data_IF_854657589296
#
_entry.id   IF_854657589296
#
_cell.length_a   1.000
_cell.length_b   1.000
_cell.length_c   1.000
_cell.angle_alpha   90.00
_cell.angle_beta   90.00
_cell.angle_gamma   90.00
#
_symmetry.space_group_name_H-M   'P 1'
#
loop_
_entity.id
_entity.type
_entity.pdbx_description
1 polymer ?
#
# COMPACT_ATOMS: atom_id res chain seq x y z
N UNK A 1 -14.84 -57.98 -42.41
CA UNK A 1 -14.04 -56.87 -42.44
C UNK A 1 -14.98 -55.56 -41.80
N UNK A 2 -14.36 -55.26 -40.59
CA UNK A 2 -15.36 -54.25 -39.81
C UNK A 2 -14.30 -53.48 -39.20
N UNK A 3 -13.88 -52.46 -40.07
CA UNK A 3 -12.78 -51.75 -39.66
C UNK A 3 -13.03 -50.73 -38.82
N UNK A 4 -13.09 -50.02 -37.43
CA UNK A 4 -13.07 -49.22 -36.97
C UNK A 4 -12.36 -48.26 -36.98
N UNK A 5 -13.09 -46.85 -37.08
CA UNK A 5 -12.77 -45.89 -37.13
C UNK A 5 -12.08 -45.71 -36.13
N UNK A 6 -10.79 -45.22 -36.04
CA UNK A 6 -10.00 -44.68 -34.64
C UNK A 6 -9.97 -43.15 -34.49
N UNK A 7 -11.05 -42.74 -33.36
CA UNK A 7 -11.13 -41.58 -33.04
C UNK A 7 -10.47 -40.99 -32.31
N UNK A 8 -9.07 -40.05 -32.63
CA UNK A 8 -8.36 -39.20 -31.29
C UNK A 8 -9.04 -38.46 -30.56
N UNK A 9 -8.86 -38.78 -29.13
CA UNK A 9 -9.15 -38.20 -27.96
C UNK A 9 -8.45 -37.04 -28.31
N UNK A 10 -9.71 -35.82 -28.43
CA UNK A 10 -9.21 -34.39 -27.64
C UNK A 10 -8.87 -34.47 -26.24
N UNK A 11 -7.81 -34.78 -25.92
CA UNK A 11 -7.02 -34.12 -24.71
C UNK A 11 -7.19 -32.87 -24.48
N UNK A 12 -8.09 -32.32 -23.67
CA UNK A 12 -7.89 -30.57 -23.41
C UNK A 12 -6.75 -30.06 -23.23
N UNK A 13 -6.32 -28.98 -23.60
CA UNK A 13 -5.00 -28.56 -23.48
C UNK A 13 -4.42 -28.37 -22.58
N UNK A 14 -3.83 -28.91 -21.84
CA UNK A 14 -2.47 -29.01 -20.66
C UNK A 14 -2.28 -27.82 -20.48
N UNK A 15 -3.43 -27.14 -19.24
CA UNK A 15 -2.84 -25.88 -18.95
C UNK A 15 -1.46 -25.71 -18.51
N UNK A 16 -0.59 -24.86 -19.40
CA UNK A 16 0.77 -24.79 -19.03
C UNK A 16 0.47 -24.14 -17.82
N UNK A 17 0.61 -24.08 -16.75
CA UNK A 17 0.73 -23.71 -15.26
C UNK A 17 2.66 -23.35 -14.81
N UNK A 18 3.24 -23.90 -16.09
CA UNK A 18 4.53 -23.63 -15.34
C UNK A 18 4.94 -21.67 -15.95
N UNK A 19 3.78 -21.18 -16.79
CA UNK A 19 4.71 -19.79 -16.74
C UNK A 19 4.15 -18.60 -15.26
N UNK A 20 5.08 -18.97 -14.49
CA UNK A 20 5.80 -18.04 -13.54
C UNK A 20 5.36 -16.94 -13.90
N UNK A 21 4.33 -15.75 -13.13
CA UNK A 21 4.06 -14.31 -13.72
C UNK A 21 5.83 -14.03 -13.05
N UNK A 22 6.31 -13.32 -14.02
CA UNK A 22 8.06 -12.70 -14.05
C UNK A 22 7.62 -11.64 -12.04
N UNK A 23 8.65 -11.77 -11.74
CA UNK A 23 8.57 -11.34 -10.38
C UNK A 23 8.53 -9.50 -10.80
N UNK A 24 7.28 -8.97 -9.80
CA UNK A 24 7.40 -7.53 -10.29
C UNK A 24 8.43 -6.78 -9.97
N UNK A 25 8.82 -6.09 -10.44
CA UNK A 25 10.04 -5.04 -10.06
C UNK A 25 10.25 -4.60 -9.18
N UNK A 26 11.11 -3.31 -9.03
CA UNK A 26 10.87 -2.49 -7.71
C UNK A 26 10.36 -1.74 -8.09
N UNK A 27 10.32 -1.18 -9.48
CA UNK A 27 9.74 -0.02 -9.71
C UNK A 27 8.29 -0.25 -9.98
N UNK A 28 7.26 -1.15 -10.13
CA UNK A 28 6.26 -1.74 -9.57
C UNK A 28 5.61 -1.82 -8.24
N UNK A 29 6.59 -2.22 -7.34
CA UNK A 29 5.97 -2.36 -5.80
C UNK A 29 6.37 -0.71 -5.66
N UNK A 30 7.36 0.15 -5.82
CA UNK A 30 7.49 1.55 -5.40
C UNK A 30 5.67 2.16 -5.61
N UNK A 31 5.40 1.97 -7.30
CA UNK A 31 4.35 2.33 -7.55
C UNK A 31 2.65 2.14 -6.58
N UNK A 32 2.93 0.56 -6.63
CA UNK A 32 2.58 0.23 -5.62
C UNK A 32 2.15 0.57 -4.40
N UNK A 33 2.93 0.90 -3.39
CA UNK A 33 3.54 1.87 -1.98
C UNK A 33 2.81 2.90 -2.35
N UNK A 34 3.04 3.57 -3.28
CA UNK A 34 2.65 4.99 -3.59
C UNK A 34 1.02 4.95 -3.40
N UNK A 35 0.79 4.18 -4.17
CA UNK A 35 -0.85 4.25 -4.59
C UNK A 35 -1.25 3.86 -3.25
N UNK A 36 -1.04 2.79 -2.03
CA UNK A 36 -1.40 2.57 -1.20
C UNK A 36 -1.34 3.92 -0.24
N UNK A 37 -0.12 4.65 -0.23
CA UNK A 37 -0.05 5.59 0.84
C UNK A 37 -0.79 6.67 0.25
N UNK A 38 -1.40 7.34 -1.23
CA UNK A 38 -2.29 8.39 -1.43
C UNK A 38 -3.82 7.59 -0.75
N UNK A 39 -4.31 6.48 -0.83
CA UNK A 39 -5.25 6.13 -0.02
C UNK A 39 -5.18 6.16 1.56
N UNK A 40 -4.32 6.33 1.86
CA UNK A 40 -3.77 5.98 3.26
C UNK A 40 -4.34 7.89 4.09
N UNK A 41 -3.76 8.62 2.40
CA UNK A 41 -3.46 9.94 2.49
C UNK A 41 -5.45 10.17 2.65
N UNK A 42 -6.26 9.92 1.68
CA UNK A 42 -7.30 10.03 1.55
C UNK A 42 -8.13 9.79 2.80
N UNK A 43 -8.03 8.79 2.87
CA UNK A 43 -8.62 7.70 4.39
C UNK A 43 -8.22 8.93 6.00
N UNK A 44 -7.22 9.31 6.26
CA UNK A 44 -7.10 10.08 7.00
C UNK A 44 -7.94 11.65 6.79
N UNK A 45 -6.92 11.88 5.69
CA UNK A 45 -8.05 13.74 5.40
C UNK A 45 -9.58 13.24 5.45
N UNK A 46 -10.21 12.28 4.43
CA UNK A 46 -11.82 12.19 5.31
C UNK A 46 -12.01 11.89 6.22
N UNK A 47 -11.24 11.29 7.26
CA UNK A 47 -11.72 11.02 8.74
C UNK A 47 -11.80 12.34 9.52
N UNK A 48 -10.69 13.44 9.14
CA UNK A 48 -10.08 14.50 9.92
C UNK A 48 -11.31 15.55 9.35
N UNK A 49 -12.19 15.33 8.14
CA UNK A 49 -13.08 16.09 7.72
C UNK A 49 -14.38 15.93 8.04
N UNK A 50 -14.60 14.42 8.11
CA UNK A 50 -15.69 13.96 8.48
C UNK A 50 -15.68 14.14 10.02
N UNK A 51 -15.14 14.09 10.80
CA UNK A 51 -14.70 14.69 12.26
C UNK A 51 -14.98 16.37 12.34
N UNK A 52 -15.29 17.04 11.72
CA UNK A 52 -14.89 18.06 11.64
C UNK A 52 -13.61 18.96 12.25
N UNK A 53 -13.20 18.08 12.62
CA UNK A 53 -11.19 18.37 13.01
C UNK A 53 -10.34 19.37 12.48
N UNK A 54 -10.47 19.41 11.18
CA UNK A 54 -9.84 19.78 9.97
C UNK A 54 -9.41 21.59 9.83
N UNK A 55 -8.81 22.21 9.87
CA UNK A 55 -8.61 23.73 9.57
C UNK A 55 -9.44 23.94 9.09
N UNK A 56 -10.43 25.05 9.06
CA UNK A 56 -11.14 25.84 7.80
C UNK A 56 -10.70 26.69 7.26
N UNK A 57 -9.87 25.81 5.83
CA UNK A 57 -9.22 26.32 4.54
C UNK A 57 -9.42 26.13 2.99
N UNK A 58 -9.79 26.91 1.63
CA UNK A 58 -10.26 26.02 0.76
C UNK A 58 -8.85 25.22 -0.03
N UNK A 59 -7.59 26.44 0.54
CA UNK A 59 -6.32 25.75 0.24
C UNK A 59 -5.86 24.50 0.96
N UNK A 60 -5.95 24.64 1.87
CA UNK A 60 -5.37 23.17 2.88
C UNK A 60 -5.60 22.51 2.45
N UNK A 61 -7.29 21.57 2.19
CA UNK A 61 -7.74 20.38 2.11
C UNK A 61 -7.14 20.28 0.53
N UNK A 62 -7.29 20.94 -0.46
CA UNK A 62 -6.83 20.96 -2.10
C UNK A 62 -5.63 20.29 -2.14
N UNK A 63 -4.43 20.96 -0.81
CA UNK A 63 -2.86 20.81 -1.29
C UNK A 63 -2.88 18.55 -0.92
N UNK A 64 -3.41 18.31 0.34
CA UNK A 64 -3.53 17.16 0.66
C UNK A 64 -4.33 16.05 -0.53
N UNK A 65 -5.42 16.59 -0.89
CA UNK A 65 -6.21 15.87 -1.96
C UNK A 65 -5.40 16.15 -3.26
N UNK A 66 -4.89 16.56 -3.68
CA UNK A 66 -4.50 16.30 -4.67
C UNK A 66 -3.08 16.07 -5.28
N UNK A 67 -2.36 16.16 -3.79
CA UNK A 67 -0.81 15.17 -3.97
C UNK A 67 -1.72 13.68 -3.72
N UNK A 68 -2.44 13.08 -2.41
CA UNK A 68 -3.17 11.92 -2.63
C UNK A 68 -3.64 11.62 -4.03
N UNK A 69 -4.19 12.43 -5.03
CA UNK A 69 -4.65 11.98 -6.33
C UNK A 69 -3.52 11.61 -7.47
N UNK A 70 -2.34 12.61 -7.47
CA UNK A 70 -1.08 12.03 -8.04
C UNK A 70 -0.60 11.07 -7.77
N UNK A 71 -0.33 10.36 -6.32
CA UNK A 71 0.04 9.38 -5.53
C UNK A 71 -0.55 7.82 -5.94
N UNK A 72 -2.17 7.94 -6.30
CA UNK A 72 -2.95 6.98 -6.47
C UNK A 72 -3.01 7.35 -7.90
N UNK A 73 -2.74 7.74 -8.81
CA UNK A 73 -2.94 7.83 -10.31
C UNK A 73 -1.59 8.08 -11.04
N UNK A 74 -0.56 8.18 -10.90
CA UNK A 74 1.00 7.62 -11.48
C UNK A 74 0.96 6.31 -11.48
N UNK A 75 0.24 5.35 -10.84
CA UNK A 75 0.30 4.42 -11.48
C UNK A 75 -0.52 3.21 -12.51
N UNK A 76 -1.67 4.11 -12.81
CA UNK A 76 -2.65 3.77 -13.80
C UNK A 76 -2.31 4.55 -15.09
N UNK A 77 -1.54 5.61 -14.67
CA UNK A 77 -1.07 6.76 -15.86
C UNK A 77 -0.21 5.88 -16.67
N UNK A 78 0.58 5.35 -16.07
CA UNK A 78 1.95 4.34 -16.48
C UNK A 78 1.39 3.02 -16.97
N UNK A 79 0.56 2.31 -16.64
CA UNK A 79 0.17 1.06 -16.94
C UNK A 79 -0.93 1.23 -18.38
N UNK A 80 -1.51 2.55 -18.59
CA UNK A 80 -2.12 3.17 -19.75
C UNK A 80 -1.20 2.55 -20.93
N UNK A 81 -0.08 2.90 -21.07
CA UNK A 81 1.00 2.53 -22.71
C UNK A 81 1.31 1.25 -22.67
N UNK A 82 0.87 0.54 -21.81
CA UNK A 82 0.85 -0.83 -21.84
C UNK A 82 3.09 -1.46 -22.25
N UNK A 83 2.90 -0.97 -21.10
CA UNK A 83 4.48 -0.71 -20.98
C UNK A 83 4.67 -2.50 -20.37
N UNK A 84 5.68 -3.30 -21.19
CA UNK A 84 6.14 -4.54 -20.37
C UNK A 84 6.65 -4.92 -19.52
N UNK A 85 7.26 -4.03 -18.23
CA UNK A 85 7.20 -4.10 -17.03
C UNK A 85 6.43 -3.41 -15.76
N UNK A 86 5.61 -2.76 -16.06
CA UNK A 86 3.86 -2.89 -15.92
C UNK A 86 2.64 -3.36 -16.08
N UNK A 87 2.90 -4.81 -16.51
CA UNK A 87 1.43 -5.63 -16.82
C UNK A 87 0.10 -5.35 -16.07
N UNK A 88 0.35 -4.92 -15.20
CA UNK A 88 -0.88 -5.08 -13.90
C UNK A 88 -0.69 -3.84 -12.93
N UNK A 89 -1.94 -2.98 -12.73
CA UNK A 89 -2.04 -2.06 -12.05
C UNK A 89 -3.28 -2.66 -10.70
N UNK A 90 -2.93 -3.28 -9.58
CA UNK A 90 -3.92 -3.74 -8.15
C UNK A 90 -4.58 -4.57 -9.31
N UNK A 91 -3.93 -5.96 -9.94
CA UNK A 91 -4.23 -7.03 -10.94
C UNK A 91 -5.32 -6.38 -11.90
N UNK A 92 -5.43 -5.59 -12.14
CA UNK A 92 -6.00 -5.03 -13.41
C UNK A 92 -4.80 -4.73 -14.56
N UNK A 93 -5.15 -5.40 -15.93
CA UNK A 93 -4.56 -5.16 -16.88
C UNK A 93 -5.22 -4.28 -17.85
N UNK A 94 -4.26 -2.74 -18.26
CA UNK A 94 -5.15 -2.25 -19.33
C UNK A 94 -4.50 -3.08 -20.85
N UNK A 95 -5.51 -3.42 -21.61
CA UNK A 95 -5.39 -3.69 -23.03
C UNK A 95 -7.10 -3.79 -23.62
N UNK A 96 -7.08 -4.04 -24.34
CA UNK A 96 -8.28 -3.80 -25.73
C UNK A 96 -9.19 -5.12 -25.34
N UNK A 97 -10.30 -5.01 -24.67
CA UNK A 97 -10.97 -6.16 -24.43
C UNK A 97 -11.31 -6.91 -23.05
N UNK A 98 -10.04 -6.27 -22.21
CA UNK A 98 -9.94 -6.34 -20.50
C UNK A 98 -11.00 -5.57 -19.81
N UNK A 99 -11.82 -6.36 -19.22
CA UNK A 99 -12.67 -5.81 -18.01
C UNK A 99 -11.89 -5.56 -16.77
N UNK A 100 -12.30 -4.25 -16.15
CA UNK A 100 -11.64 -3.84 -15.00
C UNK A 100 -11.86 -4.70 -13.96
N UNK A 101 -11.27 -5.43 -13.29
CA UNK A 101 -11.13 -5.82 -11.85
C UNK A 101 -12.17 -5.53 -10.89
N UNK A 102 -13.05 -6.08 -10.08
CA UNK A 102 -13.10 -5.53 -8.66
C UNK A 102 -12.63 -4.85 -7.50
N UNK A 103 -11.48 -4.66 -7.52
CA UNK A 103 -9.83 -4.23 -7.11
C UNK A 103 -10.11 -2.88 -7.91
N UNK A 104 -10.17 -2.86 -9.57
CA UNK A 104 -9.89 -1.66 -9.89
C UNK A 104 -11.00 -1.24 -10.06
N UNK A 105 -12.19 -1.30 -10.11
CA UNK A 105 -13.37 -0.65 -9.80
C UNK A 105 -13.75 -0.08 -8.39
N UNK A 106 -13.25 -0.62 -7.53
CA UNK A 106 -13.36 -0.09 -6.35
C UNK A 106 -12.20 1.30 -5.92
N UNK A 107 -11.14 0.62 -6.31
CA UNK A 107 -10.52 1.89 -6.79
C UNK A 107 -10.71 3.45 -7.53
N UNK A 108 -11.52 2.80 -8.64
CA UNK A 108 -11.87 3.98 -9.79
C UNK A 108 -13.09 4.86 -8.61
N UNK A 109 -14.20 4.22 -8.41
CA UNK A 109 -15.20 4.37 -7.30
C UNK A 109 -14.71 5.39 -5.93
N UNK A 110 -13.25 5.22 -5.37
CA UNK A 110 -12.94 5.95 -4.61
C UNK A 110 -12.36 7.64 -5.20
N UNK A 111 -12.85 7.50 -6.38
CA UNK A 111 -12.44 9.19 -6.98
C UNK A 111 -13.77 9.89 -6.85
N UNK A 112 -14.93 9.17 -6.95
CA UNK A 112 -16.32 9.73 -6.63
C UNK A 112 -16.16 10.88 -5.68
N UNK A 113 -16.11 10.25 -4.15
CA UNK A 113 -16.18 10.92 -3.30
C UNK A 113 -14.95 11.98 -2.87
N UNK A 114 -13.54 11.87 -3.75
CA UNK A 114 -12.46 12.69 -4.11
C UNK A 114 -13.06 13.86 -5.22
N UNK A 115 -13.65 13.74 -5.98
CA UNK A 115 -14.17 14.92 -6.69
C UNK A 115 -15.83 15.31 -6.10
N UNK A 116 -15.90 14.84 -5.65
CA UNK A 116 -17.36 15.36 -4.59
C UNK A 116 -16.98 17.00 -3.38
N UNK A 117 -15.61 15.87 -3.11
CA UNK A 117 -14.67 16.81 -2.14
C UNK A 117 -14.16 18.05 -2.82
N UNK A 118 -13.34 17.77 -3.70
CA UNK A 118 -13.14 19.16 -4.65
C UNK A 118 -13.64 20.07 -5.25
N UNK A 119 -14.65 19.83 -5.81
CA UNK A 119 -16.08 21.09 -6.03
C UNK A 119 -17.02 21.33 -4.62
N UNK A 120 -17.19 20.76 -3.74
CA UNK A 120 -17.48 21.33 -1.99
C UNK A 120 -16.69 22.18 -1.19
N UNK A 121 -15.38 21.95 -1.66
CA UNK A 121 -14.74 22.63 -0.90
C UNK A 121 -14.53 24.33 -1.29
N UNK A 122 -15.75 24.60 -0.34
CA UNK A 122 -16.16 26.12 -0.59
C UNK A 122 -16.09 26.57 0.88
N UNK A 123 -14.87 26.53 1.28
CA UNK A 123 -14.50 27.78 2.44
C UNK A 123 -14.78 27.69 3.85
N UNK A 124 -15.73 26.56 3.88
CA UNK A 124 -16.62 26.26 5.56
C UNK A 124 -16.47 24.87 5.41
N UNK A 125 -15.47 24.39 6.12
CA UNK A 125 -15.43 22.95 6.69
C UNK A 125 -16.81 22.97 7.92
N UNK A 126 -17.83 23.62 8.29
CA UNK A 126 -18.65 23.31 8.67
C UNK A 126 -19.77 22.82 7.79
N UNK A 127 -19.93 22.65 6.72
CA UNK A 127 -20.60 22.23 5.70
C UNK A 127 -20.94 20.68 5.58
N UNK A 128 -22.08 20.65 6.29
CA UNK A 128 -22.85 19.21 6.20
C UNK A 128 -22.27 18.13 5.17
N UNK A 129 -22.43 18.45 3.89
CA UNK A 129 -22.20 17.93 2.70
C UNK A 129 -20.42 17.35 2.26
N UNK A 130 -19.74 18.47 3.22
CA UNK A 130 -18.85 18.18 3.35
C UNK A 130 -18.11 16.97 4.14
N UNK A 131 -18.22 17.53 5.46
CA UNK A 131 -18.33 15.94 6.33
C UNK A 131 -19.05 14.86 6.14
N UNK A 132 -20.03 14.89 5.66
CA UNK A 132 -20.30 13.81 4.80
C UNK A 132 -19.48 12.90 3.55
N UNK A 133 -19.31 14.03 2.83
CA UNK A 133 -18.51 13.48 1.50
C UNK A 133 -17.14 13.30 1.98
N UNK A 134 -16.30 13.81 2.92
CA UNK A 134 -15.42 12.65 3.73
C UNK A 134 -15.17 12.04 4.52
N UNK A 135 -16.30 11.23 5.03
CA UNK A 135 -16.44 10.50 5.57
C UNK A 135 -16.54 9.40 4.76
N UNK A 136 -17.17 9.29 2.96
CA UNK A 136 -17.24 8.64 2.41
C UNK A 136 -16.04 8.71 1.69
N UNK A 137 -15.16 9.36 1.45
CA UNK A 137 -14.27 9.56 1.15
C UNK A 137 -13.35 8.39 1.74
N UNK A 138 -13.66 8.73 3.35
CA UNK A 138 -12.47 7.54 4.28
C UNK A 138 -13.44 6.87 4.16
N UNK A 139 -14.37 6.18 3.75
CA UNK A 139 -15.39 4.79 4.06
C UNK A 139 -14.39 4.21 2.39
N UNK A 140 -14.75 5.18 1.34
CA UNK A 140 -14.44 4.26 0.57
C UNK A 140 -13.06 3.88 0.04
N UNK A 141 -11.64 4.59 0.73
CA UNK A 141 -10.44 4.33 0.84
C UNK A 141 -9.88 3.30 1.62
N UNK A 142 -10.86 3.37 2.66
CA UNK A 142 -11.14 1.99 3.84
C UNK A 142 -11.36 0.85 2.95
N UNK A 143 -12.18 0.60 2.55
CA UNK A 143 -13.11 -0.64 1.61
C UNK A 143 -12.05 -0.95 0.50
N UNK A 144 -11.29 0.37 -0.27
CA UNK A 144 -10.20 0.05 -1.34
C UNK A 144 -9.27 -0.60 -0.61
N UNK A 145 -8.50 -0.35 0.77
CA UNK A 145 -7.55 -0.78 1.43
C UNK A 145 -7.61 -2.43 1.40
N UNK A 146 -8.52 -2.71 2.48
CA UNK A 146 -9.32 -4.18 2.82
C UNK A 146 -9.72 -4.72 1.58
N UNK A 147 -10.34 -4.35 0.66
CA UNK A 147 -10.63 -5.32 -0.55
C UNK A 147 -9.10 -5.88 -1.38
N UNK A 148 -8.49 -4.64 -1.51
CA UNK A 148 -7.25 -4.98 -2.48
C UNK A 148 -6.01 -5.86 -1.48
N UNK A 149 -5.88 -5.63 0.13
CA UNK A 149 -5.78 -6.76 0.63
C UNK A 149 -6.28 -8.25 0.38
N UNK A 150 -6.78 -8.25 0.78
CA UNK A 150 -7.77 -9.99 0.69
C UNK A 150 -7.54 -10.35 -0.80
N UNK A 151 -7.38 -9.68 -1.76
CA UNK A 151 -7.00 -10.38 -3.09
C UNK A 151 -5.70 -10.23 -3.69
N UNK A 152 -5.05 -9.46 -3.00
CA UNK A 152 -3.18 -9.81 -2.88
C UNK A 152 -2.69 -10.65 -2.06
N UNK A 153 -3.20 -11.00 -1.01
CA UNK A 153 -2.91 -11.94 -0.19
C UNK A 153 -3.59 -13.36 -0.64
N UNK A 154 -4.65 -13.50 -0.96
CA UNK A 154 -5.38 -14.72 -2.00
C UNK A 154 -4.29 -15.11 -3.02
N UNK A 155 -3.54 -14.55 -3.90
CA UNK A 155 -2.70 -15.02 -5.37
C UNK A 155 -1.48 -15.21 -4.47
N UNK A 156 -1.05 -14.12 -3.42
CA UNK A 156 0.87 -14.83 -2.89
C UNK A 156 0.83 -15.56 -2.10
N UNK A 157 0.24 -16.36 -1.05
CA UNK A 157 0.35 -16.87 0.04
C UNK A 157 -0.48 -17.58 0.18
N UNK A 158 -1.28 -18.43 -0.58
CA UNK A 158 -2.35 -19.69 -0.41
C UNK A 158 -2.25 -20.76 0.81
N UNK A 159 -0.97 -20.48 1.34
CA UNK A 159 -0.27 -21.69 2.10
C UNK A 159 -0.40 -20.79 3.37
N UNK A 160 -0.84 -19.65 3.35
CA UNK A 160 -0.74 -18.79 4.86
C UNK A 160 -2.27 -18.62 4.95
N UNK A 161 -3.15 -18.98 4.51
CA UNK A 161 -4.56 -19.01 4.54
C UNK A 161 -5.39 -19.14 5.82
N UNK A 162 -5.09 -19.74 7.10
CA UNK A 162 -5.02 -19.84 8.28
C UNK A 162 -5.55 -17.93 9.16
N UNK A 163 -4.14 -17.11 8.67
CA UNK A 163 -3.79 -16.35 8.97
C UNK A 163 -4.41 -14.67 8.33
N UNK A 164 -4.69 -14.92 6.97
CA UNK A 164 -5.56 -13.87 6.74
C UNK A 164 -6.47 -12.85 7.10
N UNK A 165 -6.94 -13.77 8.38
CA UNK A 165 -8.04 -12.53 9.34
C UNK A 165 -7.68 -11.52 9.22
N UNK A 166 -5.90 -11.72 10.15
CA UNK A 166 -5.12 -10.34 10.46
C UNK A 166 -4.84 -9.73 9.79
N UNK A 167 -4.99 -9.93 8.62
CA UNK A 167 -3.53 -9.37 8.24
C UNK A 167 -4.09 -7.84 6.89
N UNK A 168 -5.22 -7.53 6.78
CA UNK A 168 -5.95 -6.04 6.51
C UNK A 168 -5.27 -5.05 7.24
N UNK A 169 -5.29 -5.68 8.48
CA UNK A 169 -5.13 -4.29 9.79
C UNK A 169 -3.59 -3.60 8.68
N UNK A 170 -2.33 -4.95 9.10
CA UNK A 170 -1.37 -4.75 8.81
C UNK A 170 -1.07 -3.77 7.71
N UNK A 171 -1.78 -4.02 6.24
CA UNK A 171 -2.04 -2.79 5.09
C UNK A 171 -2.73 -1.47 5.72
N UNK A 172 -3.76 -1.59 6.47
CA UNK A 172 -4.57 -0.01 6.98
C UNK A 172 -3.39 0.93 8.00
N UNK A 173 -2.99 0.07 8.64
CA UNK A 173 -1.60 0.75 9.38
C UNK A 173 -0.84 1.48 8.55
N UNK A 174 -0.24 0.31 7.95
CA UNK A 174 0.86 0.72 6.50
C UNK A 174 0.45 1.96 5.40
N UNK A 175 -0.78 2.35 5.11
CA UNK A 175 -1.45 2.97 4.58
C UNK A 175 -1.35 4.43 5.24
N UNK A 176 -2.24 4.24 6.45
CA UNK A 176 -2.27 5.51 7.56
C UNK A 176 -0.95 6.28 7.97
N UNK A 177 0.09 4.92 8.22
CA UNK A 177 1.48 5.57 8.50
C UNK A 177 1.94 6.45 7.33
N UNK A 178 2.42 5.44 6.37
CA UNK A 178 2.95 6.57 4.88
C UNK A 178 2.11 7.65 4.64
N UNK A 179 0.48 7.65 4.32
CA UNK A 179 -0.62 8.72 3.69
C UNK A 179 0.02 9.81 5.52
N UNK A 180 -0.24 9.59 6.52
CA UNK A 180 0.40 10.12 7.31
C UNK A 180 1.33 11.27 7.54
N UNK A 181 2.40 10.74 7.05
CA UNK A 181 3.74 10.85 6.59
C UNK A 181 3.39 12.66 5.36
N UNK A 182 2.87 11.66 4.07
CA UNK A 182 2.55 12.40 3.41
C UNK A 182 1.55 14.00 4.17
N UNK A 183 0.28 13.34 4.23
CA UNK A 183 -0.57 14.42 5.08
C UNK A 183 0.66 15.82 5.89
N UNK A 184 1.45 14.82 7.07
CA UNK A 184 2.40 15.96 7.18
C UNK A 184 3.07 17.09 6.90
N UNK A 185 3.87 16.34 5.55
CA UNK A 185 4.20 17.34 4.60
C UNK A 185 3.30 18.27 3.99
N UNK A 186 2.32 18.24 4.19
CA UNK A 186 1.10 19.22 3.19
C UNK A 186 1.11 20.00 4.66
N UNK A 187 0.47 19.49 5.79
CA UNK A 187 0.61 20.49 6.47
C UNK A 187 1.64 21.54 7.09
N UNK A 188 2.83 20.76 7.08
CA UNK A 188 4.04 21.62 7.33
C UNK A 188 4.24 22.97 6.17
N UNK A 189 4.29 22.51 5.12
CA UNK A 189 4.43 23.09 3.68
C UNK A 189 3.16 24.75 3.83
N UNK A 190 2.07 23.92 4.42
CA UNK A 190 1.18 25.18 4.27
C UNK A 190 0.93 26.06 5.47
N UNK A 191 1.20 25.46 6.83
CA UNK A 191 1.46 26.07 7.91
C UNK A 191 2.31 27.38 7.81
N UNK A 192 2.49 28.29 8.34
CA UNK A 192 4.15 29.10 8.93
C UNK A 192 4.61 28.70 10.32
N UNK A 193 4.85 28.98 11.21
CA UNK A 193 5.84 28.69 11.84
C UNK A 193 4.20 27.63 12.56
N UNK A 194 4.44 26.08 13.02
CA UNK A 194 3.95 25.26 13.98
C UNK A 194 4.05 25.94 14.85
N UNK A 195 2.90 25.86 15.92
CA UNK A 195 2.97 26.04 17.48
C UNK A 195 3.55 24.44 17.86
N UNK A 196 4.17 24.24 18.66
CA UNK A 196 4.57 22.89 19.23
C UNK A 196 3.50 21.99 19.58
N UNK A 197 2.51 22.70 20.48
CA UNK A 197 1.12 22.20 21.23
C UNK A 197 0.49 21.56 20.26
N UNK A 198 -0.01 21.96 18.97
CA UNK A 198 -0.49 21.50 17.76
C UNK A 198 -0.17 20.09 17.10
N UNK A 199 1.71 19.90 16.87
CA UNK A 199 1.90 19.53 16.33
C UNK A 199 2.42 17.99 16.62
N UNK A 200 2.52 18.55 18.43
CA UNK A 200 2.92 16.96 19.32
C UNK A 200 1.97 15.68 19.12
N UNK A 201 0.35 16.18 18.92
CA UNK A 201 -0.54 14.89 18.95
C UNK A 201 -0.17 14.16 17.66
N UNK A 202 -0.10 14.82 16.74
CA UNK A 202 0.56 14.12 15.04
C UNK A 202 1.17 13.70 15.12
N UNK A 203 2.26 13.84 15.47
CA UNK A 203 4.40 13.31 15.74
C UNK A 203 3.51 11.67 16.28
N UNK A 204 3.28 11.56 17.96
CA UNK A 204 2.59 10.58 18.78
C UNK A 204 2.02 9.98 17.78
N UNK A 205 1.31 10.11 17.27
CA UNK A 205 0.22 9.62 16.58
C UNK A 205 0.69 8.70 15.17
N UNK A 206 2.33 9.43 14.88
CA UNK A 206 2.73 8.44 13.72
C UNK A 206 3.60 7.25 13.85
N UNK A 207 4.09 8.24 15.59
CA UNK A 207 5.12 6.98 16.47
C UNK A 207 4.43 5.79 16.50
N UNK A 208 3.19 6.32 16.98
CA UNK A 208 2.26 5.21 17.43
C UNK A 208 2.09 4.04 16.45
N UNK A 209 1.56 4.40 15.41
CA UNK A 209 1.21 4.14 14.03
C UNK A 209 2.60 3.13 13.63
N UNK A 210 4.26 3.89 13.61
CA UNK A 210 5.20 3.26 13.40
C UNK A 210 5.23 1.81 13.83
N UNK A 211 5.03 2.02 15.56
CA UNK A 211 5.39 0.78 16.75
C UNK A 211 4.05 -0.35 16.14
N UNK A 212 2.95 -0.05 15.68
CA UNK A 212 1.97 -1.34 15.32
C UNK A 212 2.37 -1.75 13.93
N UNK A 213 3.00 -0.82 13.14
CA UNK A 213 3.61 -1.29 11.78
C UNK A 213 4.43 -2.56 11.88
N UNK A 214 5.86 -1.91 12.86
CA UNK A 214 6.66 -3.21 13.23
C UNK A 214 6.11 -4.20 14.03
N UNK A 215 4.94 -4.06 15.01
CA UNK A 215 4.19 -5.08 15.80
C UNK A 215 3.60 -6.22 14.27
N UNK A 216 2.90 -5.46 13.59
CA UNK A 216 2.20 -6.39 12.22
C UNK A 216 3.30 -6.80 11.41
N UNK A 217 4.35 -6.02 10.99
CA UNK A 217 5.47 -6.68 10.27
C UNK A 217 6.10 -7.76 10.94
N UNK A 218 6.67 -7.61 12.51
CA UNK A 218 7.13 -8.74 13.19
C UNK A 218 6.46 -9.90 13.10
N UNK A 219 5.07 -10.09 13.59
CA UNK A 219 4.26 -11.15 13.16
C UNK A 219 3.83 -11.47 11.73
N UNK A 220 3.90 -10.69 10.72
CA UNK A 220 3.63 -11.37 9.58
C UNK A 220 5.01 -12.32 9.10
N UNK A 221 6.67 -11.77 9.60
CA UNK A 221 7.73 -12.89 9.41
C UNK A 221 7.95 -13.77 10.10
N UNK A 222 7.41 -13.65 11.56
CA UNK A 222 7.15 -14.92 12.52
C UNK A 222 6.10 -15.60 11.93
N UNK A 223 5.17 -15.38 11.45
CA UNK A 223 4.20 -16.31 10.91
C UNK A 223 4.55 -17.15 9.72
N UNK A 224 5.95 -16.55 8.72
CA UNK A 224 6.33 -16.97 7.65
C UNK A 224 7.56 -18.43 8.29
N UNK A 225 8.42 -17.95 9.67
CA UNK A 225 9.21 -18.70 10.34
C UNK A 225 8.51 -19.94 10.72
N UNK A 226 7.49 -20.01 11.60
CA UNK A 226 6.59 -21.05 11.74
C UNK A 226 6.02 -22.22 11.03
N UNK A 227 6.05 -21.30 9.70
CA UNK A 227 5.31 -21.98 9.01
C UNK A 227 6.76 -23.10 8.16
N UNK A 228 7.83 -22.39 7.66
CA UNK A 228 8.80 -23.89 8.03
C UNK A 228 9.90 -24.52 8.82
N UNK A 229 9.53 -24.00 10.27
CA UNK A 229 9.79 -24.82 11.53
C UNK A 229 8.98 -26.21 11.86
N UNK A 230 7.92 -26.38 10.56
CA UNK A 230 6.42 -27.69 10.52
C UNK A 230 7.58 -28.99 10.64
N UNK A 231 6.80 -29.56 10.97
CA UNK A 231 7.35 -31.69 10.81
C UNK A 231 8.49 -31.90 9.85
N UNK A 232 8.13 -31.25 8.59
CA UNK A 232 9.28 -31.54 7.96
C UNK A 232 10.29 -30.31 7.23
N UNK A 233 11.33 -30.46 7.70
CA UNK A 233 12.54 -29.81 7.47
C UNK A 233 13.04 -29.55 6.16
N UNK A 234 12.14 -29.44 4.92
CA UNK A 234 12.57 -29.60 3.42
C UNK A 234 13.19 -28.21 3.04
N UNK A 235 13.18 -27.20 3.59
CA UNK A 235 13.89 -25.72 2.88
C UNK A 235 15.38 -25.43 3.51
N UNK A 236 16.06 -25.23 2.47
CA UNK A 236 17.54 -24.79 3.10
C UNK A 236 17.46 -23.37 3.85
N UNK A 237 18.50 -23.23 4.70
CA UNK A 237 18.63 -21.99 5.20
C UNK A 237 18.46 -20.77 4.43
N UNK A 238 17.91 -19.63 5.10
CA UNK A 238 17.79 -18.67 3.90
C UNK A 238 18.92 -17.72 3.84
N UNK A 239 19.18 -16.87 2.35
CA UNK A 239 20.71 -16.47 2.66
C UNK A 239 20.82 -15.20 3.97
N UNK A 240 21.73 -14.98 4.20
CA UNK A 240 22.54 -14.07 5.47
C UNK A 240 21.73 -12.57 4.79
N UNK A 241 21.88 -12.19 3.30
CA UNK A 241 21.49 -11.37 2.50
C UNK A 241 19.91 -10.49 3.00
N UNK A 242 19.15 -11.18 3.00
CA UNK A 242 17.88 -11.16 3.21
C UNK A 242 17.18 -10.62 4.28
N UNK A 243 18.37 -10.80 5.41
CA UNK A 243 18.41 -10.17 6.94
C UNK A 243 18.78 -8.92 6.54
N UNK A 244 20.25 -8.47 6.33
CA UNK A 244 20.51 -7.40 6.28
C UNK A 244 19.48 -6.41 5.31
N UNK A 245 18.92 -6.86 4.14
CA UNK A 245 18.03 -6.07 3.82
C UNK A 245 16.69 -5.59 4.22
N UNK A 246 16.40 -6.63 4.97
CA UNK A 246 15.45 -6.00 6.38
C UNK A 246 15.93 -5.41 7.41
N UNK A 247 17.02 -5.52 7.94
CA UNK A 247 17.01 -4.02 8.47
C UNK A 247 17.32 -3.06 7.72
N UNK A 248 18.04 -3.01 7.15
CA UNK A 248 18.17 -1.68 6.06
C UNK A 248 16.34 -1.27 5.63
N UNK A 249 15.59 -1.57 5.10
CA UNK A 249 14.44 -1.84 4.54
C UNK A 249 13.99 -1.18 6.55
N UNK A 250 13.81 -2.01 7.68
CA UNK A 250 13.27 -1.38 8.77
C UNK A 250 13.73 0.15 9.26
N UNK A 251 15.20 0.28 9.37
CA UNK A 251 15.82 1.43 9.21
C UNK A 251 15.17 2.61 8.52
N UNK A 252 14.78 2.29 7.32
CA UNK A 252 14.42 2.85 6.23
C UNK A 252 12.31 3.51 6.95
N UNK A 253 11.96 2.59 7.21
CA UNK A 253 10.34 2.97 7.60
C UNK A 253 10.73 3.27 8.64
N UNK A 254 10.88 2.89 9.69
CA UNK A 254 10.51 3.38 11.15
C UNK A 254 11.87 3.99 11.78
N UNK A 255 12.89 3.95 11.64
CA UNK A 255 13.87 5.03 12.66
C UNK A 255 14.23 6.30 11.92
N UNK A 256 14.32 6.10 10.49
CA UNK A 256 14.56 7.41 9.81
C UNK A 256 13.70 8.49 10.00
N UNK A 257 12.40 8.23 9.88
CA UNK A 257 11.06 8.88 9.72
C UNK A 257 10.95 9.48 11.38
N UNK A 258 10.97 8.46 12.47
CA UNK A 258 10.73 8.54 14.13
C UNK A 258 12.03 9.69 14.41
N UNK A 259 13.15 9.51 13.67
CA UNK A 259 14.25 10.56 14.20
C UNK A 259 14.12 12.17 13.75
N UNK A 260 13.92 11.78 12.60
CA UNK A 260 13.53 12.79 11.27
C UNK A 260 12.14 13.90 11.82
N UNK A 261 11.05 13.17 12.28
CA UNK A 261 10.14 13.67 12.77
C UNK A 261 10.35 14.58 14.17
N UNK A 262 10.85 14.24 15.13
CA UNK A 262 11.41 15.09 16.51
C UNK A 262 12.70 15.77 16.01
N UNK A 263 13.22 15.42 15.19
CA UNK A 263 14.49 17.31 14.74
C UNK A 263 13.28 17.81 14.07
N UNK A 264 12.43 17.68 13.22
CA UNK A 264 11.72 18.43 12.32
C UNK A 264 11.09 19.31 13.60
N UNK A 265 10.78 18.71 14.86
CA UNK A 265 10.03 20.35 16.25
C UNK A 265 11.50 21.31 16.34
N UNK A 266 12.65 20.90 16.08
CA UNK A 266 13.57 21.35 16.46
C UNK A 266 14.31 22.64 15.39
N UNK A 267 14.99 21.87 14.38
CA UNK A 267 15.24 22.22 12.85
C UNK A 267 14.19 23.47 12.23
N UNK A 268 14.82 24.64 11.45
CA UNK A 268 14.01 25.56 10.98
C UNK A 268 13.25 24.77 9.25
N UNK A 269 14.12 23.73 8.99
CA UNK A 269 14.20 22.96 7.64
C UNK A 269 13.44 22.20 7.55
N UNK A 270 11.92 22.58 8.18
CA UNK A 270 11.21 21.47 8.67
C UNK A 270 10.36 20.52 7.42
N UNK A 271 9.90 21.32 6.45
CA UNK A 271 9.34 20.89 5.18
C UNK A 271 10.46 19.76 4.49
N UNK A 272 11.63 19.84 4.57
CA UNK A 272 12.61 18.94 3.98
C UNK A 272 13.16 17.35 4.44
N UNK A 273 13.08 17.76 5.86
CA UNK A 273 13.17 16.64 6.92
C UNK A 273 11.39 15.84 7.11
N UNK A 274 10.91 16.35 6.45
CA UNK A 274 9.16 15.84 6.47
C UNK A 274 9.39 15.17 5.06
N UNK A 275 9.83 15.74 4.29
CA UNK A 275 10.10 15.07 2.83
C UNK A 275 10.61 13.68 2.83
N UNK A 276 12.05 13.69 3.37
CA UNK A 276 12.86 12.72 3.36
C UNK A 276 12.01 11.93 4.46
N UNK A 277 11.36 11.98 5.68
CA UNK A 277 10.57 10.82 6.40
C UNK A 277 9.98 10.38 5.28
N UNK A 278 8.90 11.42 4.67
CA UNK A 278 8.09 10.49 3.48
C UNK A 278 8.62 9.16 2.16
N UNK A 279 9.77 10.09 1.99
CA UNK A 279 10.35 9.29 0.67
C UNK A 279 11.16 8.25 0.83
N UNK A 280 11.82 8.15 2.80
CA UNK A 280 12.42 6.78 2.92
C UNK A 280 11.62 6.10 3.30
N UNK A 281 10.47 6.47 3.25
CA UNK A 281 9.31 4.97 4.31
C UNK A 281 8.98 4.38 2.74
N UNK A 282 8.41 5.48 1.89
CA UNK A 282 8.30 4.19 0.72
C UNK A 282 9.26 3.74 -0.22
N UNK A 283 10.47 4.32 0.09
CA UNK A 283 11.63 3.21 -0.03
C UNK A 283 11.84 2.30 0.13
N UNK A 284 11.96 2.10 1.76
CA UNK A 284 12.21 1.57 2.54
C UNK A 284 10.49 0.34 2.09
N UNK A 285 9.53 0.57 2.11
CA UNK A 285 8.49 -0.16 2.13
C UNK A 285 8.81 -1.23 0.45
N UNK A 286 9.32 -0.33 -0.09
CA UNK A 286 9.39 -0.87 -1.72
C UNK A 286 10.40 -2.15 -1.64
N UNK A 287 11.27 -1.89 -0.96
CA UNK A 287 12.38 -2.92 -0.04
C UNK A 287 12.29 -4.22 0.13
N UNK A 288 11.16 -3.91 1.28
CA UNK A 288 10.74 -5.00 2.40
C UNK A 288 9.04 -6.30 1.60
N UNK A 289 8.66 -5.03 0.68
CA UNK A 289 8.07 -5.80 -0.20
C UNK A 289 8.72 -6.68 -1.33
N UNK A 290 9.60 -6.59 -1.75
CA UNK A 290 10.50 -7.06 -2.77
C UNK A 290 11.00 -8.45 -1.95
N UNK A 291 11.52 -7.65 -0.94
CA UNK A 291 12.44 -8.79 -0.23
C UNK A 291 11.39 -10.11 0.37
N UNK A 292 10.38 -9.40 1.01
CA UNK A 292 9.11 -10.55 1.20
C UNK A 292 8.43 -11.82 0.00
N UNK A 293 8.59 -11.04 -1.01
CA UNK A 293 8.06 -11.87 -2.05
C UNK A 293 9.28 -12.25 -2.88
N UNK A 294 10.35 -12.56 -2.08
CA UNK A 294 11.86 -13.22 -2.79
C UNK A 294 11.65 -14.23 -1.83
N UNK A 295 11.72 -14.12 -0.84
CA UNK A 295 11.19 -15.12 0.89
C UNK A 295 10.12 -16.17 0.34
N UNK A 296 9.09 -15.33 -0.20
CA UNK A 296 8.17 -16.56 -0.72
C UNK A 296 8.19 -17.24 -1.91
N UNK A 297 9.15 -16.55 -2.82
CA UNK A 297 9.01 -17.55 -4.16
C UNK A 297 10.24 -18.79 -3.56
N UNK A 298 11.39 -18.46 -2.90
CA UNK A 298 11.91 -19.18 -2.79
C UNK A 298 11.59 -20.81 -1.87
N UNK A 299 10.32 -20.02 -0.83
CA UNK A 299 9.69 -21.60 -0.61
C UNK A 299 8.94 -22.20 -1.53
N UNK A 300 8.84 -21.72 -2.32
CA UNK A 300 7.72 -22.36 -3.53
C UNK A 300 8.47 -23.31 -4.26
N UNK A 301 9.86 -22.61 -4.65
CA UNK A 301 10.38 -23.53 -5.20
C UNK A 301 11.27 -24.73 -4.73
N UNK A 302 11.83 -24.48 -2.90
CA UNK A 302 11.96 -25.72 -2.36
C UNK A 302 10.88 -26.73 -2.49
N UNK A 303 9.60 -26.08 -1.99
CA UNK A 303 8.40 -27.27 -2.27
C UNK A 303 8.38 -28.27 -3.39
N UNK A 304 8.52 -27.84 -4.57
CA UNK A 304 8.22 -28.32 -5.81
C UNK A 304 9.39 -29.40 -6.37
N UNK A 305 10.70 -29.24 -5.48
CA UNK A 305 12.33 -29.95 -5.76
C UNK A 305 12.01 -31.43 -4.65
N UNK A 306 10.72 -31.47 -4.30
CA UNK A 306 10.63 -32.79 -2.66
C UNK A 306 9.45 -33.12 -3.60
#
# INVERSE_FOLDING_TARGET
>A
MQEQAEMPGDTPPTRDDSRMPPRPGLVVMTLQVLAISGYGLWLLLGLALGLGVYPAGRGDALVPLTLGTVLVSIGPLLALPGLPWMPDWLGWRFGRGSRPTREGLLALVTYLPMLAMAGLVRGDNAFWATRLSGAALAFCSLACLVYTSRGAYRQRAPALAPLWRQWPLGRVVSACYAGGLWLWLCLVGQEGEPTPITSTPWILGLQLLALLLGWAEGMRWQALQRAEDGPEPVSPPRPPELWAGRFIAATLIYVIPCVVLLLAQVLEQRVLLVALAAVSCVVGKSVEQHLYDAALAFRRDAGHSA
#
